data_IF_636534729631
#
_entry.id   IF_636534729631
#
_cell.length_a   1.000
_cell.length_b   1.000
_cell.length_c   1.000
_cell.angle_alpha   90.00
_cell.angle_beta   90.00
_cell.angle_gamma   90.00
#
_symmetry.space_group_name_H-M   'P 1'
#
loop_
_entity.id
_entity.type
_entity.pdbx_description
1 polymer ?
#
# COMPACT_ATOMS: atom_id res chain seq x y z
N UNK A 1 16.52 -13.35 -16.03
CA UNK A 1 15.70 -12.52 -14.99
C UNK A 1 16.79 -12.97 -13.92
N UNK A 2 17.67 -12.29 -13.12
CA UNK A 2 18.06 -12.72 -12.25
C UNK A 2 17.37 -13.08 -10.94
N UNK A 3 17.72 -13.65 -9.41
CA UNK A 3 17.24 -13.54 -7.86
C UNK A 3 16.41 -12.19 -7.71
N UNK A 4 17.87 -11.31 -7.51
CA UNK A 4 17.77 -9.97 -7.06
C UNK A 4 16.84 -8.99 -8.17
N UNK A 5 16.93 -9.26 -9.18
CA UNK A 5 15.75 -8.60 -9.50
C UNK A 5 13.83 -8.89 -9.55
N UNK A 6 14.18 -10.42 -9.55
CA UNK A 6 13.04 -11.15 -9.04
C UNK A 6 12.41 -10.71 -7.55
N UNK A 7 13.30 -10.49 -6.95
CA UNK A 7 13.16 -9.87 -5.15
C UNK A 7 12.63 -8.52 -4.97
N UNK A 8 13.82 -7.69 -6.14
CA UNK A 8 13.49 -6.11 -6.14
C UNK A 8 11.84 -5.90 -6.66
N UNK A 9 11.47 -6.78 -7.91
CA UNK A 9 10.00 -6.77 -8.50
C UNK A 9 8.94 -7.46 -7.22
N UNK A 10 9.23 -8.03 -6.51
CA UNK A 10 8.15 -8.53 -5.51
C UNK A 10 8.23 -7.48 -4.31
N UNK A 11 9.01 -6.75 -3.83
CA UNK A 11 9.60 -5.35 -3.20
C UNK A 11 8.61 -4.52 -3.35
N UNK A 12 8.63 -4.34 -5.24
CA UNK A 12 8.36 -3.15 -5.30
C UNK A 12 7.04 -3.60 -5.68
N UNK A 13 6.29 -4.50 -5.91
CA UNK A 13 4.46 -5.11 -5.93
C UNK A 13 4.03 -5.00 -4.40
N UNK A 14 5.11 -5.54 -3.60
CA UNK A 14 4.63 -5.23 -2.23
C UNK A 14 4.24 -4.22 -1.56
N UNK A 15 5.18 -3.12 -2.07
CA UNK A 15 4.91 -1.38 -1.90
C UNK A 15 3.68 -0.69 -2.02
N UNK A 16 3.58 -1.17 -3.67
CA UNK A 16 2.21 -0.52 -4.34
C UNK A 16 0.86 -1.00 -3.71
N UNK A 17 1.15 -2.11 -3.32
CA UNK A 17 -0.20 -2.83 -2.83
C UNK A 17 -0.77 -2.48 -1.50
N UNK A 18 0.95 -2.09 -0.52
CA UNK A 18 0.29 -1.94 0.45
C UNK A 18 0.11 -0.59 0.65
N UNK A 19 0.54 0.73 -0.08
CA UNK A 19 0.43 2.25 0.02
C UNK A 19 -1.09 2.02 -0.65
N UNK A 20 -1.58 0.99 -1.51
CA UNK A 20 -2.90 1.10 -2.09
C UNK A 20 -4.07 1.11 -0.92
N UNK A 21 -3.85 0.10 -0.23
CA UNK A 21 -4.58 -0.15 1.18
C UNK A 21 -4.46 1.09 1.86
N UNK A 22 -2.97 1.25 2.37
CA UNK A 22 -3.33 2.30 3.36
C UNK A 22 -3.56 3.80 2.87
N UNK A 23 -3.63 3.84 1.84
CA UNK A 23 -4.25 5.71 1.27
C UNK A 23 -6.21 5.19 1.26
N UNK A 24 -6.69 4.17 1.08
CA UNK A 24 -7.87 3.54 1.50
C UNK A 24 -8.67 3.91 2.92
N UNK A 25 -7.43 3.54 4.01
CA UNK A 25 -7.45 3.22 5.17
C UNK A 25 -7.62 4.23 5.84
N UNK A 26 -6.41 5.17 5.58
CA UNK A 26 -6.25 6.60 5.97
C UNK A 26 -7.67 8.02 6.49
N UNK A 27 -8.56 7.69 5.42
CA UNK A 27 -9.82 8.26 5.10
C UNK A 27 -10.89 8.47 5.56
N UNK A 28 -11.15 7.39 6.10
CA UNK A 28 -12.39 6.75 7.04
C UNK A 28 -12.15 5.28 7.63
N UNK A 29 -13.16 5.20 8.37
CA UNK A 29 -13.17 4.17 9.17
C UNK A 29 -14.31 2.99 8.44
N UNK A 30 -13.30 1.97 8.04
CA UNK A 30 -13.96 1.43 6.43
C UNK A 30 -14.04 -0.08 7.09
N UNK A 31 -14.77 -0.63 7.10
CA UNK A 31 -15.32 -2.41 7.96
C UNK A 31 -14.98 -2.64 6.34
N UNK A 32 -14.79 -2.37 5.44
CA UNK A 32 -14.93 -2.73 3.67
C UNK A 32 -13.77 -3.58 3.14
N UNK A 33 -13.39 -4.49 2.86
CA UNK A 33 -12.30 -4.55 2.41
C UNK A 33 -11.69 -4.06 1.14
N UNK A 34 -10.60 -3.52 0.48
CA UNK A 34 -10.19 -2.97 -0.18
C UNK A 34 -10.53 -3.17 -1.69
N UNK A 35 -10.29 -4.98 -1.92
CA UNK A 35 -10.72 -5.80 -3.01
C UNK A 35 -12.41 -5.61 -3.25
N UNK A 36 -13.00 -5.14 -2.09
CA UNK A 36 -14.48 -5.43 -2.76
C UNK A 36 -15.20 -4.18 -2.84
N UNK A 37 -14.48 -2.82 -2.67
CA UNK A 37 -15.18 -1.28 -2.99
C UNK A 37 -15.00 -1.09 -4.73
N UNK A 38 -15.51 -0.43 -4.86
CA UNK A 38 -15.49 0.27 -6.13
C UNK A 38 -14.47 0.06 -6.81
N UNK A 39 -14.21 0.01 -8.30
CA UNK A 39 -13.26 -0.16 -8.98
C UNK A 39 -12.48 1.57 -9.25
N UNK A 40 -13.33 2.31 -9.08
CA UNK A 40 -12.85 3.71 -9.94
C UNK A 40 -12.21 4.51 -8.13
N UNK A 41 -12.57 3.75 -7.32
CA UNK A 41 -12.02 4.38 -5.94
C UNK A 41 -10.44 3.11 -5.54
N UNK A 42 -10.62 2.24 -5.89
CA UNK A 42 -9.56 1.11 -6.16
C UNK A 42 -8.42 1.71 -6.81
N UNK A 43 -8.60 2.24 -8.06
CA UNK A 43 -7.67 2.76 -9.37
C UNK A 43 -7.10 4.13 -8.60
N UNK A 44 -7.86 4.97 -8.01
CA UNK A 44 -7.45 6.11 -7.15
C UNK A 44 -6.37 5.88 -6.04
N UNK A 45 -6.68 5.37 -5.51
CA UNK A 45 -5.91 4.46 -4.16
C UNK A 45 -4.62 4.06 -4.45
N UNK A 46 -4.51 2.99 -6.13
CA UNK A 46 -3.44 2.96 -7.00
C UNK A 46 -3.04 4.07 -7.40
N UNK A 47 -3.82 5.12 -7.99
CA UNK A 47 -2.59 6.08 -8.43
C UNK A 47 -1.69 6.87 -7.51
N UNK A 48 -2.11 7.04 -6.37
CA UNK A 48 -1.46 8.18 -5.28
C UNK A 48 -0.45 7.29 -5.12
N UNK A 49 -0.97 5.92 -4.56
CA UNK A 49 0.70 4.52 -4.55
C UNK A 49 1.59 4.80 -5.33
N UNK A 50 1.52 4.78 -6.84
CA UNK A 50 2.13 5.15 -7.84
C UNK A 50 3.00 6.36 -7.88
N UNK A 51 2.55 7.35 -7.37
CA UNK A 51 2.95 8.48 -7.37
C UNK A 51 4.21 8.65 -6.73
N UNK A 52 3.67 7.97 -5.33
CA UNK A 52 4.62 8.03 -4.29
C UNK A 52 5.64 6.95 -4.35
N UNK A 53 5.89 6.08 -5.35
CA UNK A 53 6.56 5.38 -5.63
C UNK A 53 7.74 6.05 -6.90
N UNK A 54 6.95 6.68 -8.05
CA UNK A 54 8.12 7.52 -9.01
C UNK A 54 8.79 8.48 -7.73
N UNK A 55 7.85 9.60 -7.24
CA UNK A 55 8.51 10.44 -6.31
C UNK A 55 9.60 10.18 -5.15
N UNK A 56 10.01 9.09 -5.31
CA UNK A 56 11.12 7.80 -4.14
C UNK A 56 10.37 8.25 -2.88
N UNK A 57 8.84 8.49 -2.55
CA UNK A 57 8.61 8.72 -1.07
C UNK A 57 8.13 7.78 -0.52
N UNK A 58 7.89 6.45 -1.23
CA UNK A 58 7.26 5.14 -0.62
C UNK A 58 8.00 4.43 0.87
N UNK A 59 9.03 4.63 0.45
CA UNK A 59 9.95 3.88 1.43
C UNK A 59 10.37 4.47 2.47
N UNK A 60 10.49 5.91 2.85
CA UNK A 60 10.32 6.84 3.74
C UNK A 60 9.27 7.29 4.58
N UNK A 61 7.63 6.52 3.64
CA UNK A 61 6.91 7.16 4.43
C UNK A 61 6.82 5.34 5.11
N UNK A 62 6.91 4.23 4.44
CA UNK A 62 6.51 2.97 4.98
C UNK A 62 7.25 2.69 6.40
N UNK A 63 8.69 3.05 6.60
CA UNK A 63 9.76 3.50 7.85
C UNK A 63 8.72 4.57 8.77
N UNK A 64 8.13 5.20 7.92
CA UNK A 64 7.67 6.51 8.79
C UNK A 64 6.08 5.68 9.96
N UNK A 65 5.26 4.83 9.12
CA UNK A 65 4.28 4.12 9.45
C UNK A 65 4.71 3.05 10.53
N UNK A 66 5.60 2.28 10.31
CA UNK A 66 6.43 1.21 10.80
C UNK A 66 6.36 1.81 12.36
N UNK A 67 7.26 2.87 12.06
CA UNK A 67 7.94 3.46 13.34
C UNK A 67 6.76 3.59 14.26
N UNK A 68 5.49 4.14 14.18
CA UNK A 68 4.37 5.09 14.62
C UNK A 68 3.78 4.07 14.96
N UNK A 69 3.75 2.70 14.38
CA UNK A 69 2.94 1.25 15.10
C UNK A 69 1.26 2.06 14.82
N UNK A 70 1.43 2.71 13.18
CA UNK A 70 0.28 3.10 12.48
C UNK A 70 -0.61 2.48 12.36
N UNK A 71 -2.38 2.40 12.62
CA UNK A 71 -3.27 1.03 13.31
C UNK A 71 -4.22 1.23 11.79
N UNK A 72 -4.21 3.08 10.43
CA UNK A 72 -4.25 2.18 9.37
C UNK A 72 -3.02 1.27 8.70
N UNK A 73 -2.06 1.64 8.54
CA UNK A 73 -1.25 0.33 7.99
C UNK A 73 -1.18 -0.68 8.64
N UNK A 74 -1.08 -1.29 9.74
CA UNK A 74 -1.74 -2.31 10.32
C UNK A 74 -2.71 -3.12 9.26
N UNK A 75 -3.51 -2.42 9.51
CA UNK A 75 -5.35 -2.59 8.94
C UNK A 75 -4.86 -2.73 7.59
N UNK A 76 -4.22 -1.99 6.71
CA UNK A 76 -3.66 -2.26 5.36
C UNK A 76 -2.79 -3.63 5.44
N UNK A 77 -2.24 -4.33 6.26
CA UNK A 77 -1.12 -5.16 5.76
C UNK A 77 -2.05 -6.27 6.07
N UNK A 78 -3.72 -6.15 7.04
CA UNK A 78 -3.40 -7.80 7.36
C UNK A 78 -4.67 -7.63 6.10
N UNK A 79 -5.47 -6.91 5.67
CA UNK A 79 -6.12 -6.67 4.16
C UNK A 79 -5.41 -7.29 2.75
N UNK A 80 -4.22 -7.30 3.40
CA UNK A 80 -3.36 -7.56 1.90
C UNK A 80 -2.89 -8.94 2.18
N UNK A 81 -3.20 -9.60 3.42
CA UNK A 81 -2.46 -11.06 3.37
C UNK A 81 -3.87 -11.56 3.67
N UNK A 82 -4.83 -11.52 4.18
CA UNK A 82 -6.10 -12.21 4.26
C UNK A 82 -6.78 -11.89 2.98
#
# INVERSE_FOLDING_TARGET
MNNDDLEKQISLKMKFELLARFFYYIEQDKDISFNEINIDEQRLCYFVAHRYIQENKADDLLKTLIKENDEDYIKAIKDYIC
#
